data_IF_943396374037
#
_entry.id   IF_943396374037
#
_cell.length_a   1.000
_cell.length_b   1.000
_cell.length_c   1.000
_cell.angle_alpha   90.00
_cell.angle_beta   90.00
_cell.angle_gamma   90.00
#
_symmetry.space_group_name_H-M   'P 1'
#
loop_
_entity.id
_entity.type
_entity.pdbx_description
1 polymer ?
#
# COMPACT_ATOMS: atom_id res chain seq x y z
N UNK A 1 -30.55 -11.98 -19.92
CA UNK A 1 -30.89 -11.25 -18.63
C UNK A 1 -29.22 -10.71 -17.72
N UNK A 2 -28.95 -10.46 -18.26
CA UNK A 2 -27.38 -9.86 -17.15
C UNK A 2 -27.14 -8.40 -17.33
N UNK A 3 -28.02 -7.27 -17.58
CA UNK A 3 -28.12 -5.65 -17.26
C UNK A 3 -28.52 -5.54 -15.49
N UNK A 4 -29.07 -6.49 -14.80
CA UNK A 4 -29.38 -6.17 -13.77
C UNK A 4 -27.94 -6.01 -12.44
N UNK A 5 -27.04 -6.56 -12.85
CA UNK A 5 -26.35 -6.84 -11.68
C UNK A 5 -25.15 -4.92 -11.66
N UNK A 6 -25.31 -4.32 -12.86
CA UNK A 6 -24.33 -3.24 -12.95
C UNK A 6 -24.81 -1.95 -12.27
N UNK A 7 -26.59 -2.03 -11.69
CA UNK A 7 -26.87 -1.23 -11.05
C UNK A 7 -26.68 -1.43 -9.30
N UNK A 8 -26.02 -1.93 -8.55
CA UNK A 8 -26.03 -2.64 -7.46
C UNK A 8 -24.20 -1.96 -7.03
N UNK A 9 -23.92 -1.62 -8.13
CA UNK A 9 -21.92 -1.15 -7.75
C UNK A 9 -22.34 0.39 -7.05
N UNK A 10 -23.29 0.46 -5.95
CA UNK A 10 -23.30 1.68 -5.24
C UNK A 10 -22.24 1.73 -4.61
N UNK A 11 -21.25 2.75 -4.90
CA UNK A 11 -19.78 3.27 -4.45
C UNK A 11 -19.92 3.51 -3.20
N UNK A 12 -19.13 2.02 -2.57
CA UNK A 12 -19.10 1.62 -1.34
C UNK A 12 -18.15 2.34 -0.96
N UNK A 13 -18.02 3.06 -0.57
CA UNK A 13 -17.03 3.63 0.44
C UNK A 13 -15.99 2.98 0.84
N UNK A 14 -14.91 3.04 0.09
CA UNK A 14 -13.20 2.39 0.23
C UNK A 14 -12.76 2.72 2.06
N UNK A 15 -12.89 1.06 2.38
CA UNK A 15 -12.31 1.62 4.02
C UNK A 15 -11.35 0.75 4.33
N UNK A 16 -10.61 1.26 5.31
CA UNK A 16 -9.39 0.55 5.79
C UNK A 16 -8.90 1.09 6.85
N UNK A 17 -8.81 0.14 7.97
CA UNK A 17 -8.54 -0.55 9.51
C UNK A 17 -9.78 0.87 10.20
N UNK A 18 -10.80 0.52 9.38
CA UNK A 18 -11.97 1.16 9.83
C UNK A 18 -12.26 2.77 9.20
N UNK A 19 -10.94 3.48 8.91
CA UNK A 19 -11.54 4.69 7.93
C UNK A 19 -11.70 4.61 6.89
N UNK A 20 -12.99 5.59 6.74
CA UNK A 20 -13.33 5.56 5.24
C UNK A 20 -12.76 6.29 4.06
N UNK A 21 -12.95 6.32 3.03
CA UNK A 21 -11.91 7.28 1.77
C UNK A 21 -12.92 7.53 0.91
N UNK A 22 -12.76 8.68 0.13
CA UNK A 22 -13.30 8.95 -0.74
C UNK A 22 -12.84 8.13 -2.56
N UNK A 23 -11.30 8.18 -2.33
CA UNK A 23 -10.48 8.08 -3.40
C UNK A 23 -9.96 6.54 -3.12
N UNK A 24 -10.36 5.73 -4.25
CA UNK A 24 -9.54 3.89 -4.37
C UNK A 24 -8.04 4.18 -5.03
N UNK A 25 -7.35 5.58 -5.21
CA UNK A 25 -6.09 5.65 -5.46
C UNK A 25 -5.03 5.68 -4.12
N UNK A 26 -4.04 5.05 -3.97
CA UNK A 26 -3.32 5.49 -3.40
C UNK A 26 -1.91 6.02 -4.34
N UNK A 27 -1.56 7.21 -3.94
CA UNK A 27 -0.13 8.07 -4.33
C UNK A 27 1.13 7.86 -3.80
N UNK A 28 2.05 6.97 -4.38
CA UNK A 28 3.56 7.40 -4.00
C UNK A 28 4.08 9.09 -3.79
N UNK A 29 4.51 9.28 -3.25
CA UNK A 29 5.35 10.55 -3.23
C UNK A 29 7.19 10.79 -3.46
N UNK A 30 7.76 9.23 -3.74
CA UNK A 30 9.21 9.37 -4.53
C UNK A 30 9.03 9.80 -5.81
N UNK A 31 10.79 10.30 -6.44
CA UNK A 31 10.81 10.39 -7.35
C UNK A 31 10.26 11.72 -8.43
N UNK A 32 9.69 12.13 -7.39
CA UNK A 32 9.45 13.91 -8.23
C UNK A 32 10.15 14.89 -8.13
N UNK A 33 10.56 15.56 -8.88
CA UNK A 33 11.93 16.80 -8.55
C UNK A 33 11.75 17.64 -7.38
N UNK A 34 10.60 17.58 -6.86
CA UNK A 34 10.49 19.04 -5.73
C UNK A 34 9.12 18.12 -4.99
N UNK A 35 9.19 18.31 -4.13
CA UNK A 35 7.96 18.17 -3.15
C UNK A 35 6.77 19.48 -3.42
N UNK A 36 7.09 20.69 -3.96
CA UNK A 36 5.93 21.42 -5.12
C UNK A 36 5.17 20.46 -6.24
N UNK A 37 6.22 20.04 -7.01
CA UNK A 37 5.83 19.20 -7.91
C UNK A 37 4.83 18.12 -7.49
N UNK A 38 5.05 17.28 -6.12
CA UNK A 38 4.43 16.33 -5.53
C UNK A 38 3.19 16.14 -4.88
N UNK A 39 3.36 17.55 -4.48
CA UNK A 39 1.95 17.94 -3.90
C UNK A 39 0.85 18.48 -4.75
N UNK A 40 1.34 19.25 -6.01
CA UNK A 40 0.25 19.18 -7.47
C UNK A 40 -0.09 17.90 -8.02
N UNK A 41 0.95 16.92 -7.92
CA UNK A 41 0.55 15.32 -8.71
C UNK A 41 -0.46 14.84 -7.76
N UNK A 42 -0.23 14.82 -6.16
CA UNK A 42 -1.28 14.64 -5.45
C UNK A 42 -2.68 15.42 -5.75
N UNK A 43 -2.32 16.44 -5.55
CA UNK A 43 -4.08 17.39 -5.22
C UNK A 43 -4.50 17.29 -6.69
N UNK A 44 -3.54 16.58 -7.65
CA UNK A 44 -5.02 16.81 -9.11
C UNK A 44 -5.04 14.99 -9.23
N UNK A 45 -4.44 14.55 -8.41
CA UNK A 45 -4.86 12.69 -8.53
C UNK A 45 -6.27 12.65 -7.73
N UNK A 46 -6.66 13.51 -6.56
CA UNK A 46 -7.85 13.36 -6.08
C UNK A 46 -7.27 12.07 -4.89
N UNK A 47 -6.11 11.49 -4.56
CA UNK A 47 -5.75 11.00 -3.80
C UNK A 47 -6.12 11.53 -2.26
N UNK A 48 -6.53 10.21 -1.33
CA UNK A 48 -7.23 10.51 0.11
C UNK A 48 -5.64 9.95 0.99
N UNK A 49 -4.99 8.90 0.38
CA UNK A 49 -3.90 8.18 1.16
C UNK A 49 -2.58 8.27 -0.24
N UNK A 50 -1.45 8.95 1.10
CA UNK A 50 0.04 9.07 0.22
C UNK A 50 0.91 8.47 1.04
N UNK A 51 1.82 7.36 -0.01
CA UNK A 51 2.80 6.52 1.11
C UNK A 51 4.08 7.58 1.37
N UNK A 52 4.52 7.31 2.27
CA UNK A 52 5.79 7.62 2.73
C UNK A 52 7.26 6.89 3.50
N UNK A 53 8.49 7.05 1.83
CA UNK A 53 9.15 5.74 3.34
C UNK A 53 10.05 6.59 4.14
N UNK A 54 10.07 5.89 5.15
CA UNK A 54 10.33 6.78 6.33
C UNK A 54 11.54 7.20 6.38
N UNK A 55 12.46 6.50 5.71
CA UNK A 55 13.91 6.73 5.47
C UNK A 55 14.06 7.86 4.59
N UNK A 56 12.83 8.54 4.22
CA UNK A 56 13.39 9.56 3.16
C UNK A 56 12.28 11.01 4.29
N UNK A 57 11.66 10.77 5.09
CA UNK A 57 10.98 11.85 5.92
C UNK A 57 12.92 12.14 6.63
N UNK A 58 12.58 13.41 6.33
CA UNK A 58 14.20 14.40 6.50
C UNK A 58 13.53 14.83 8.60
N UNK A 59 13.67 14.47 9.47
CA UNK A 59 12.67 14.39 11.03
C UNK A 59 13.64 15.24 12.03
N UNK A 60 15.14 15.19 11.44
CA UNK A 60 16.28 15.90 11.99
C UNK A 60 16.67 17.60 11.66
N UNK A 61 16.60 17.36 10.73
CA UNK A 61 16.67 18.70 10.30
C UNK A 61 16.02 19.77 10.06
N UNK A 62 15.06 20.39 10.98
CA UNK A 62 14.57 21.66 10.95
C UNK A 62 14.65 22.72 10.01
N UNK A 63 15.94 23.04 9.71
CA UNK A 63 15.78 23.98 8.21
C UNK A 63 15.59 23.78 7.04
N UNK A 64 15.88 22.15 6.89
CA UNK A 64 15.10 21.69 5.31
C UNK A 64 13.56 21.42 5.17
N UNK A 65 13.19 22.24 4.17
CA UNK A 65 11.40 22.15 3.56
C UNK A 65 11.23 20.53 3.73
N UNK A 66 10.12 20.04 4.11
CA UNK A 66 9.46 18.92 4.73
C UNK A 66 8.42 18.45 3.61
N UNK A 67 8.06 17.34 3.47
CA UNK A 67 6.91 16.96 2.45
C UNK A 67 5.58 17.81 3.58
N UNK A 68 5.81 17.13 4.44
CA UNK A 68 4.43 17.63 5.28
C UNK A 68 4.08 19.33 5.22
N UNK A 69 5.30 20.14 4.60
CA UNK A 69 5.26 21.50 4.60
C UNK A 69 4.51 22.16 3.31
N UNK A 70 4.36 20.96 2.42
CA UNK A 70 3.50 20.83 1.33
C UNK A 70 2.19 20.40 1.02
N UNK A 71 2.33 19.14 1.53
CA UNK A 71 1.38 18.17 1.76
C UNK A 71 0.60 18.06 3.13
N UNK A 72 -0.85 18.81 3.22
CA UNK A 72 -1.24 18.85 4.47
C UNK A 72 -1.73 17.48 5.56
N UNK A 73 -1.30 16.48 6.26
CA UNK A 73 -1.58 15.56 7.15
C UNK A 73 -3.12 15.90 7.85
N UNK A 74 -3.68 16.87 8.02
CA UNK A 74 -5.14 17.10 8.06
C UNK A 74 -5.94 16.83 7.25
N UNK A 75 -5.40 17.16 6.24
CA UNK A 75 -6.30 16.27 4.69
C UNK A 75 -6.14 15.42 4.27
N UNK A 76 -4.67 15.10 3.94
CA UNK A 76 -4.09 13.58 3.70
C UNK A 76 -3.50 12.60 4.19
N UNK A 77 -4.04 11.53 4.27
CA UNK A 77 -3.74 10.50 5.65
C UNK A 77 -2.35 10.28 4.69
N UNK A 78 -1.14 10.35 5.53
CA UNK A 78 -0.01 9.61 5.62
C UNK A 78 0.17 7.88 5.81
N UNK A 79 0.86 7.48 4.47
CA UNK A 79 0.80 5.96 5.07
C UNK A 79 2.76 5.76 5.01
N UNK A 80 3.16 5.60 6.09
CA UNK A 80 4.45 5.15 5.97
C UNK A 80 4.79 3.67 5.15
N UNK A 81 5.88 3.82 4.98
CA UNK A 81 6.32 2.47 4.50
C UNK A 81 7.85 2.11 4.31
N UNK A 82 7.98 0.90 4.58
CA UNK A 82 9.57 0.35 4.69
C UNK A 82 10.05 -0.11 3.13
N UNK A 83 9.96 0.99 2.65
CA UNK A 83 10.49 0.87 1.38
C UNK A 83 12.18 0.67 1.53
N UNK A 84 12.70 -0.26 0.30
CA UNK A 84 14.38 -0.42 0.73
C UNK A 84 14.63 -1.19 2.23
N UNK A 85 13.62 -2.16 2.65
CA UNK A 85 14.30 -2.74 3.50
C UNK A 85 14.41 -4.35 3.09
N UNK A 86 15.32 -4.86 3.29
CA UNK A 86 15.48 -6.50 2.61
C UNK A 86 15.89 -7.66 4.19
N UNK A 87 15.46 -7.38 4.94
CA UNK A 87 15.00 -7.98 6.49
C UNK A 87 14.18 -7.64 7.35
N UNK A 88 13.35 -8.48 7.82
CA UNK A 88 11.94 -8.20 9.16
C UNK A 88 12.83 -7.19 10.30
N UNK A 89 13.81 -7.03 10.34
CA UNK A 89 14.33 -6.79 11.85
C UNK A 89 14.79 -4.65 11.48
N UNK A 90 14.86 -4.68 9.99
CA UNK A 90 14.91 -3.22 9.78
C UNK A 90 13.96 -2.85 9.36
N UNK A 91 12.51 -3.59 8.69
CA UNK A 91 11.25 -3.08 8.53
C UNK A 91 10.72 -2.90 9.57
N UNK A 92 10.58 -3.54 11.06
CA UNK A 92 10.11 -3.63 12.40
C UNK A 92 10.79 -2.11 12.75
N UNK A 93 12.29 -2.56 13.00
CA UNK A 93 12.42 -0.96 13.30
C UNK A 93 11.98 0.30 12.85
N UNK A 94 12.05 0.37 11.52
CA UNK A 94 11.55 1.78 10.31
C UNK A 94 9.73 2.06 11.13
N UNK A 95 9.55 0.91 10.92
CA UNK A 95 8.03 1.16 11.63
C UNK A 95 7.91 1.58 12.94
N UNK A 96 8.50 1.17 13.85
CA UNK A 96 8.56 1.47 15.16
C UNK A 96 9.13 2.78 15.30
N UNK A 97 10.34 3.24 15.11
CA UNK A 97 10.93 4.56 14.27
C UNK A 97 9.40 5.99 13.95
N UNK A 98 8.71 5.36 13.08
CA UNK A 98 7.43 5.94 12.57
C UNK A 98 6.55 5.89 13.64
N UNK A 99 6.20 5.23 14.35
CA UNK A 99 5.32 5.60 15.38
C UNK A 99 5.89 6.72 16.50
N UNK A 100 7.01 6.56 16.77
CA UNK A 100 7.07 7.39 17.92
C UNK A 100 7.15 8.74 17.18
N UNK A 101 8.27 8.83 16.21
CA UNK A 101 7.51 10.18 15.41
C UNK A 101 6.55 10.89 15.32
N UNK A 102 5.83 9.71 14.86
CA UNK A 102 4.50 10.32 14.11
C UNK A 102 3.30 9.72 14.31
N UNK A 103 3.19 9.41 15.30
CA UNK A 103 2.12 8.27 16.21
C UNK A 103 1.72 7.61 14.80
N UNK A 104 2.03 6.94 13.42
CA UNK A 104 1.65 6.34 13.14
C UNK A 104 1.38 4.92 13.24
N UNK A 105 -0.02 4.36 13.01
CA UNK A 105 -0.54 3.14 13.20
C UNK A 105 -0.78 2.70 12.86
N UNK A 106 -1.35 3.27 11.13
CA UNK A 106 -1.64 3.05 9.98
C UNK A 106 -0.23 2.62 9.25
N UNK A 107 0.21 1.59 8.25
CA UNK A 107 1.85 1.33 7.82
C UNK A 107 1.48 0.45 6.88
N UNK A 108 2.43 0.65 5.80
CA UNK A 108 2.84 -0.42 4.54
C UNK A 108 4.00 -0.94 4.98
N UNK A 109 4.02 -1.95 5.23
CA UNK A 109 5.12 -3.24 5.31
C UNK A 109 5.54 -3.68 3.87
N UNK A 110 6.66 -3.38 3.52
CA UNK A 110 7.22 -4.18 2.24
C UNK A 110 8.97 -4.56 3.16
N UNK A 111 9.03 -6.06 2.72
CA UNK A 111 10.29 -6.48 2.72
C UNK A 111 10.63 -6.98 1.42
N UNK A 112 11.56 -6.74 1.11
CA UNK A 112 12.22 -7.09 -0.27
C UNK A 112 13.12 -8.30 -0.40
N UNK A 113 12.89 -9.24 -1.05
CA UNK A 113 14.50 -10.18 -1.27
C UNK A 113 15.29 -10.43 -2.03
N UNK A 114 14.98 -8.79 -2.86
CA UNK A 114 16.04 -9.21 -4.15
C UNK A 114 16.11 -7.64 -4.75
N UNK A 115 17.34 -7.04 -5.09
CA UNK A 115 17.81 -5.79 -4.90
C UNK A 115 17.57 -5.19 -6.55
N UNK A 116 17.51 -6.40 -7.55
CA UNK A 116 17.35 -5.76 -8.76
C UNK A 116 15.49 -6.15 -9.47
N UNK A 117 14.64 -6.88 -8.35
CA UNK A 117 13.61 -7.04 -9.35
C UNK A 117 13.03 -6.35 -8.10
N UNK A 118 13.30 -6.32 -6.97
CA UNK A 118 12.47 -5.96 -5.85
C UNK A 118 10.56 -6.55 -5.85
N UNK A 119 11.19 -7.94 -5.94
CA UNK A 119 9.93 -9.00 -5.28
C UNK A 119 10.17 -9.21 -3.38
N UNK A 120 8.89 -9.35 -2.82
CA UNK A 120 8.32 -9.71 -1.30
C UNK A 120 9.60 -11.04 -0.74
N UNK A 121 10.18 -10.96 0.29
CA UNK A 121 10.39 -12.06 0.72
C UNK A 121 9.05 -12.14 1.59
N UNK A 122 8.61 -13.38 1.43
CA UNK A 122 7.10 -13.71 1.90
C UNK A 122 7.42 -14.25 3.55
N UNK A 123 8.55 -14.76 4.00
CA UNK A 123 8.60 -15.66 5.03
C UNK A 123 8.75 -14.20 6.00
N UNK A 124 9.99 -13.33 5.31
CA UNK A 124 10.01 -12.55 6.39
C UNK A 124 8.92 -11.05 6.86
N UNK A 125 8.06 -10.94 5.22
CA UNK A 125 6.91 -10.52 5.24
C UNK A 125 5.88 -10.76 6.73
N UNK A 126 5.80 -12.28 6.19
CA UNK A 126 4.72 -13.00 7.41
C UNK A 126 5.06 -12.92 8.64
N UNK A 127 6.83 -12.91 9.09
CA UNK A 127 7.38 -12.14 10.35
C UNK A 127 6.86 -11.22 10.83
N UNK A 128 7.20 -10.37 10.12
CA UNK A 128 7.06 -8.66 10.69
C UNK A 128 5.35 -8.54 10.64
N UNK A 129 4.93 -9.02 9.51
CA UNK A 129 3.29 -8.87 9.92
C UNK A 129 2.67 -9.20 11.22
N UNK A 130 2.87 -10.53 11.55
CA UNK A 130 2.76 -11.16 13.07
C UNK A 130 2.88 -10.12 13.87
N UNK A 131 4.31 -9.82 14.19
CA UNK A 131 4.64 -8.79 15.43
C UNK A 131 4.46 -7.79 15.30
N UNK A 132 4.06 -7.10 14.41
CA UNK A 132 3.96 -5.48 13.98
C UNK A 132 2.22 -5.34 14.61
N UNK A 133 1.29 -6.72 14.42
CA UNK A 133 0.34 -6.65 14.66
C UNK A 133 -0.08 -6.85 15.81
N UNK A 134 0.46 -7.28 16.79
CA UNK A 134 0.92 -8.17 18.13
C UNK A 134 0.95 -6.43 18.66
N UNK A 135 1.63 -6.23 18.30
CA UNK A 135 2.21 -4.70 19.14
C UNK A 135 1.43 -3.78 18.74
N UNK A 136 -0.08 -3.66 17.72
CA UNK A 136 -1.12 -2.58 17.32
C UNK A 136 -1.11 -1.87 16.67
N UNK A 137 0.14 -2.39 15.40
CA UNK A 137 -0.39 -1.23 13.93
C UNK A 137 -1.17 -2.10 13.33
N UNK A 138 -1.78 -1.25 12.64
CA UNK A 138 -2.72 -1.77 11.35
C UNK A 138 -1.73 -1.36 10.02
N UNK A 139 -1.59 -2.98 10.01
CA UNK A 139 -0.41 -3.11 8.65
C UNK A 139 -0.96 -3.63 7.54
N UNK A 140 -0.97 -2.82 6.76
CA UNK A 140 -1.07 -3.06 4.76
C UNK A 140 -0.26 -3.82 4.76
N UNK A 141 -0.32 -4.74 3.51
CA UNK A 141 1.32 -6.13 3.17
C UNK A 141 1.29 -5.98 1.87
N UNK A 142 2.08 -4.94 1.40
CA UNK A 142 2.90 -6.01 0.01
C UNK A 142 3.31 -7.25 0.16
N UNK A 143 2.51 -7.69 -1.31
CA UNK A 143 2.83 -9.32 -0.74
C UNK A 143 3.18 -9.64 -2.14
N UNK A 144 3.33 -11.21 -2.80
CA UNK A 144 3.28 -11.83 -4.58
C UNK A 144 1.57 -11.97 -4.61
N UNK A 145 1.13 -12.82 -5.82
CA UNK A 145 0.40 -12.90 -5.61
C UNK A 145 0.12 -14.87 -5.58
N UNK A 146 0.42 -14.99 -4.24
CA UNK A 146 0.24 -15.99 -3.66
C UNK A 146 -1.55 -16.37 -3.00
N UNK A 147 -2.17 -16.85 -3.01
CA UNK A 147 -3.50 -16.76 -2.38
C UNK A 147 -3.54 -17.68 -0.68
N UNK A 148 -2.32 -18.77 -1.08
CA UNK A 148 -2.49 -18.93 0.16
C UNK A 148 -1.31 -18.04 1.30
N UNK A 149 -0.55 -17.13 0.72
CA UNK A 149 0.35 -16.39 1.31
C UNK A 149 -0.25 -15.09 1.73
N UNK A 150 -2.01 -15.00 1.34
CA UNK A 150 -2.98 -14.09 1.37
C UNK A 150 -3.46 -13.93 2.70
N UNK A 151 -3.57 -15.23 2.30
CA UNK A 151 -4.95 -15.94 3.33
C UNK A 151 -3.88 -15.80 4.99
N UNK A 152 -2.77 -16.56 4.77
CA UNK A 152 -1.81 -16.17 6.24
C UNK A 152 -1.80 -14.88 6.63
N UNK A 153 -1.74 -13.72 5.59
CA UNK A 153 -1.55 -12.48 6.39
C UNK A 153 -2.57 -12.36 6.64
N UNK A 154 -4.20 -12.69 6.52
CA UNK A 154 -4.98 -12.24 6.56
C UNK A 154 -5.04 -12.71 8.17
N UNK A 155 -4.65 -13.83 8.22
CA UNK A 155 -5.08 -14.63 9.80
C UNK A 155 -3.79 -14.17 10.81
N UNK A 156 -2.71 -13.52 10.62
CA UNK A 156 -2.01 -12.90 11.42
C UNK A 156 -2.41 -11.51 11.72
N UNK A 157 -2.99 -10.89 11.06
CA UNK A 157 -4.05 -9.58 11.79
C UNK A 157 -3.74 -8.41 10.26
N UNK A 158 -3.24 -8.66 9.33
CA UNK A 158 -2.99 -7.50 8.65
C UNK A 158 -4.52 -6.76 8.31
N UNK A 159 -4.41 -5.56 7.93
CA UNK A 159 -5.75 -4.93 7.69
C UNK A 159 -5.87 -4.73 6.31
N UNK A 160 -5.10 -4.66 5.32
CA UNK A 160 -5.09 -4.62 3.96
C UNK A 160 -4.58 -5.60 3.07
N UNK A 161 -4.61 -6.50 1.83
CA UNK A 161 -3.30 -7.14 1.12
C UNK A 161 -3.26 -6.34 0.06
N UNK A 162 -1.83 -6.53 -0.43
CA UNK A 162 -1.56 -5.25 -1.85
C UNK A 162 -0.53 -6.20 -2.37
N UNK A 163 -1.22 -7.26 -3.29
CA UNK A 163 -0.52 -8.56 -3.81
C UNK A 163 0.48 -7.56 -4.98
N UNK A 164 1.18 -7.81 -5.64
CA UNK A 164 1.95 -7.03 -7.13
C UNK A 164 1.36 -7.55 -8.09
N UNK A 165 0.87 -6.80 -9.37
CA UNK A 165 0.28 -7.14 -10.40
C UNK A 165 1.71 -7.88 -11.18
N UNK A 166 3.20 -6.93 -10.98
CA UNK A 166 3.88 -7.22 -11.80
C UNK A 166 5.34 -6.58 -10.92
N UNK A 167 6.47 -7.06 -11.21
CA UNK A 167 7.89 -6.19 -10.44
C UNK A 167 7.74 -5.19 -10.26
N UNK A 168 8.28 -4.73 -8.93
CA UNK A 168 8.39 -2.83 -9.39
C UNK A 168 8.40 -2.34 -9.91
N UNK A 169 7.81 -1.35 -10.87
CA UNK A 169 8.53 -0.82 -12.05
C UNK A 169 8.67 -1.69 -13.30
N UNK A 170 8.14 -2.71 -13.32
CA UNK A 170 8.21 -3.19 -15.09
C UNK A 170 6.97 -2.48 -15.30
N UNK A 171 5.79 -1.84 -15.36
CA UNK A 171 4.68 -1.65 -15.55
C UNK A 171 3.57 -2.46 -16.47
N UNK A 172 4.26 -3.82 -16.73
CA UNK A 172 3.53 -4.81 -17.17
C UNK A 172 2.07 -5.65 -17.04
N UNK A 173 1.80 -4.28 -15.73
CA UNK A 173 0.05 -5.09 -15.55
C UNK A 173 0.04 -6.39 -14.58
N UNK A 174 -1.39 -6.46 -14.56
CA UNK A 174 -1.32 -7.78 -13.82
C UNK A 174 -1.47 -9.08 -14.30
N UNK A 175 0.04 -9.37 -14.14
CA UNK A 175 0.01 -10.89 -15.38
C UNK A 175 -0.65 -12.13 -14.72
N UNK A 176 -0.97 -12.00 -13.43
CA UNK A 176 -1.72 -13.40 -12.65
C UNK A 176 -3.48 -13.02 -12.45
N UNK A 177 -4.36 -13.06 -13.36
CA UNK A 177 -5.39 -12.24 -13.04
C UNK A 177 -6.41 -13.94 -12.34
N UNK A 178 -5.80 -14.67 -12.50
CA UNK A 178 -6.95 -15.68 -11.61
C UNK A 178 -6.39 -15.93 -10.56
N UNK A 179 -4.94 -15.61 -10.02
CA UNK A 179 -4.65 -15.57 -8.70
C UNK A 179 -5.26 -14.12 -7.84
N UNK A 180 -5.48 -13.04 -8.38
CA UNK A 180 -6.39 -12.21 -7.58
C UNK A 180 -7.44 -12.43 -7.71
N UNK A 181 -8.36 -13.21 -8.52
CA UNK A 181 -9.79 -13.21 -8.33
C UNK A 181 -9.69 -14.36 -6.97
N UNK A 182 -8.84 -15.79 -7.04
CA UNK A 182 -8.96 -16.36 -5.95
C UNK A 182 -8.77 -15.54 -4.66
N UNK A 183 -7.28 -14.82 -4.26
CA UNK A 183 -7.42 -13.97 -3.27
C UNK A 183 -9.12 -13.18 -3.09
N UNK A 184 -9.59 -12.12 -4.14
CA UNK A 184 -10.47 -11.92 -3.75
C UNK A 184 -11.58 -12.15 -2.98
N UNK A 185 -11.88 -13.80 -3.51
CA UNK A 185 -12.86 -14.53 -3.37
C UNK A 185 -12.74 -15.16 -1.82
N UNK A 186 -11.24 -15.38 -1.22
CA UNK A 186 -11.13 -15.90 -0.02
C UNK A 186 -11.00 -14.91 0.76
N UNK A 187 -10.56 -13.56 1.04
CA UNK A 187 -10.19 -12.71 1.96
C UNK A 187 -11.34 -11.30 2.10
N UNK A 188 -11.68 -10.96 3.23
CA UNK A 188 -12.64 -9.81 3.08
C UNK A 188 -11.52 -8.66 4.10
N UNK A 189 -10.54 -8.98 3.70
CA UNK A 189 -9.99 -7.71 3.91
C UNK A 189 -9.71 -6.67 2.18
N UNK A 190 -10.04 -5.52 2.50
CA UNK A 190 -9.28 -4.87 1.52
C UNK A 190 -7.83 -5.19 0.62
N UNK A 191 -8.08 -5.55 -0.70
CA UNK A 191 -7.68 -5.98 -2.03
C UNK A 191 -6.77 -4.85 -2.74
N UNK A 192 -5.71 -4.22 -2.80
CA UNK A 192 -5.09 -3.56 -3.25
C UNK A 192 -3.93 -3.47 -4.39
N UNK A 193 -4.19 -3.45 -5.27
CA UNK A 193 -2.93 -3.99 -6.40
C UNK A 193 -2.05 -3.03 -5.86
N UNK A 194 -0.95 -3.28 -5.92
CA UNK A 194 0.17 -2.41 -5.48
C UNK A 194 1.35 -2.01 -6.50
N UNK A 195 2.08 -3.46 -6.90
CA UNK A 195 2.99 -2.81 -7.89
C UNK A 195 2.83 -3.23 -9.73
N UNK A 196 3.76 -2.68 -10.22
CA UNK A 196 3.63 -3.26 -11.79
C UNK A 196 2.38 -2.97 -12.91
N UNK A 197 1.34 -1.42 -12.44
CA UNK A 197 0.64 -1.01 -12.77
C UNK A 197 1.36 -0.30 -13.82
N UNK A 198 0.65 -0.11 -15.47
CA UNK A 198 1.70 0.89 -16.29
C UNK A 198 0.63 1.84 -16.75
N UNK A 199 -0.51 1.47 -17.07
CA UNK A 199 -1.89 2.65 -17.68
C UNK A 199 -3.03 2.23 -16.84
N UNK A 200 -3.59 3.31 -17.37
CA UNK A 200 -5.19 3.08 -16.82
C UNK A 200 -5.69 2.21 -17.21
N UNK A 201 -5.86 1.84 -18.04
CA UNK A 201 -6.55 0.11 -18.22
C UNK A 201 -6.10 -1.17 -17.38
N UNK A 202 -4.67 -1.06 -17.03
CA UNK A 202 -4.71 -2.05 -15.55
C UNK A 202 -5.09 -1.48 -14.54
N UNK A 203 -5.10 -0.60 -14.30
CA UNK A 203 -6.21 -0.21 -12.76
C UNK A 203 -7.67 -0.46 -13.33
N UNK A 204 -8.22 -0.06 -14.14
CA UNK A 204 -9.53 -0.56 -15.34
C UNK A 204 -9.46 -2.49 -14.25
N UNK A 205 -9.06 -3.06 -14.96
CA UNK A 205 -8.65 -4.59 -15.12
C UNK A 205 -8.52 -4.73 -13.74
N UNK A 206 -8.02 -3.86 -12.57
CA UNK A 206 -7.82 -4.42 -11.03
C UNK A 206 -9.10 -4.39 -10.50
N UNK A 207 -9.98 -3.04 -10.93
CA UNK A 207 -11.29 -2.70 -10.18
C UNK A 207 -12.59 -4.02 -11.12
N UNK A 208 -12.35 -4.11 -12.38
CA UNK A 208 -13.08 -5.31 -13.02
C UNK A 208 -12.46 -6.68 -12.09
N UNK A 209 -11.66 -7.43 -12.07
CA UNK A 209 -11.47 -7.97 -11.19
C UNK A 209 -12.01 -8.01 -9.27
N UNK A 210 -12.37 -6.75 -9.21
CA UNK A 210 -13.49 -6.97 -7.59
C UNK A 210 -12.26 -6.42 -6.66
N UNK A 211 -10.80 -5.84 -7.40
CA UNK A 211 -10.00 -4.76 -6.29
C UNK A 211 -10.48 -3.41 -5.54
N UNK A 212 -10.07 -3.40 -4.28
CA UNK A 212 -10.21 -2.15 -3.72
C UNK A 212 -9.81 -0.75 -4.15
#
# INVERSE_FOLDING_TARGET
CSFYWYWLMIDTKFKIAGKSFKSRLIVGTGKYKSFKECAKAIKSSGADIVTVAVRRVNISDKNKARLMDYIDPKKITYLPNTAGCFNAEDAIRTLRLAREIGGWKLVKLEVLGDKKNLFPEMIETLRSTELLTKEGFKVMVYCNDDPLMAKRLENVGAVAIMPLAAPIGSGLGIQNKVNIQIIRKQTKLPLIIDAGLGQASDASIAMELGCD
#
